data_IF_677606410592
#
_entry.id   IF_677606410592
#
_cell.length_a   1.000
_cell.length_b   1.000
_cell.length_c   1.000
_cell.angle_alpha   90.00
_cell.angle_beta   90.00
_cell.angle_gamma   90.00
#
_symmetry.space_group_name_H-M   'P 1'
#
loop_
_entity.id
_entity.type
_entity.pdbx_description
1 polymer ?
#
# COMPACT_ATOMS: atom_id res chain seq x y z
N UNK A 1 0.97 7.13 -12.84
CA UNK A 1 1.33 6.30 -11.77
C UNK A 1 0.02 5.92 -11.92
N UNK A 2 -0.04 4.67 -11.90
CA UNK A 2 -1.12 3.08 -11.56
C UNK A 2 -1.02 2.60 -11.07
N UNK A 3 -2.02 2.05 -9.78
CA UNK A 3 -2.26 0.68 -8.64
C UNK A 3 -2.69 -0.05 -9.49
N UNK A 4 -1.92 -1.61 -9.47
CA UNK A 4 -2.60 -2.48 -9.71
C UNK A 4 -2.34 -3.89 -8.94
N UNK A 5 -2.83 -4.83 -9.30
CA UNK A 5 -2.71 -5.86 -8.38
C UNK A 5 -3.47 -5.76 -7.24
N UNK A 6 -4.06 -5.30 -6.68
CA UNK A 6 -4.66 -4.25 -5.27
C UNK A 6 -5.37 -5.30 -4.46
N UNK A 7 -5.73 -5.82 -3.59
CA UNK A 7 -6.01 -6.59 -2.14
C UNK A 7 -5.85 -5.79 -1.19
N UNK A 8 -7.14 -5.97 -0.50
CA UNK A 8 -6.97 -5.78 1.08
C UNK A 8 -6.71 -6.55 1.62
N UNK A 9 -5.78 -6.55 3.10
CA UNK A 9 -4.68 -7.83 3.49
C UNK A 9 -4.85 -7.15 4.99
N UNK A 10 -5.12 -7.81 6.16
CA UNK A 10 -4.95 -7.61 7.34
C UNK A 10 -3.32 -7.86 7.75
N UNK A 11 -3.05 -7.93 8.90
CA UNK A 11 -1.96 -8.45 9.49
C UNK A 11 -1.08 -7.06 9.82
N UNK A 12 0.36 -7.74 10.25
CA UNK A 12 1.43 -6.49 10.33
C UNK A 12 2.26 -6.85 9.75
N UNK A 13 3.55 -5.41 9.59
CA UNK A 13 4.56 -5.35 9.05
C UNK A 13 5.24 -5.12 10.03
N UNK A 14 7.08 -6.00 10.83
CA UNK A 14 7.00 -5.33 12.14
C UNK A 14 6.28 -5.39 13.19
N UNK A 15 6.87 -5.02 14.89
CA UNK A 15 6.27 -5.18 15.96
C UNK A 15 4.89 -3.87 15.58
N UNK A 16 4.92 -3.19 14.93
CA UNK A 16 3.87 -2.15 15.22
C UNK A 16 2.84 -1.34 14.01
N UNK A 17 3.61 -2.04 12.71
CA UNK A 17 2.87 -1.24 11.75
C UNK A 17 1.69 -2.31 11.32
N UNK A 18 0.25 -2.10 10.83
CA UNK A 18 -0.62 -2.92 10.82
C UNK A 18 -0.80 -2.40 8.72
N UNK A 19 -0.99 -4.05 8.10
CA UNK A 19 -1.20 -4.22 6.80
C UNK A 19 -2.71 -4.15 6.50
N UNK A 20 -2.86 -3.19 5.61
CA UNK A 20 -4.20 -2.60 5.52
C UNK A 20 -4.22 -3.42 3.92
N UNK A 21 -3.08 -3.64 3.05
CA UNK A 21 -3.44 -3.35 1.75
C UNK A 21 -2.23 -4.29 1.25
N UNK A 22 -2.52 -5.27 0.35
CA UNK A 22 -0.83 -5.13 -0.60
C UNK A 22 -1.17 -4.54 -2.34
N UNK A 23 -0.11 -4.38 -2.93
CA UNK A 23 -0.40 -4.03 -4.12
C UNK A 23 0.87 -3.69 -4.82
N UNK A 24 1.05 -3.52 -6.53
CA UNK A 24 1.55 -3.27 -6.88
C UNK A 24 1.66 -1.94 -7.73
N UNK A 25 2.77 -0.92 -8.23
CA UNK A 25 2.26 0.29 -8.81
C UNK A 25 3.44 0.29 -9.90
N UNK A 26 2.78 0.86 -10.74
CA UNK A 26 3.25 1.07 -12.41
C UNK A 26 3.96 2.41 -12.46
N UNK A 27 5.23 3.15 -12.07
CA UNK A 27 5.62 4.40 -11.81
C UNK A 27 5.57 5.16 -12.84
N UNK A 28 6.38 4.27 -14.16
CA UNK A 28 6.33 5.21 -15.38
C UNK A 28 6.02 3.83 -16.43
N UNK A 29 5.85 3.82 -17.26
CA UNK A 29 5.71 2.86 -18.92
C UNK A 29 6.43 1.47 -18.38
N UNK A 30 7.92 2.04 -18.15
CA UNK A 30 8.83 1.09 -18.13
C UNK A 30 9.34 0.51 -16.71
N UNK A 31 8.48 0.89 -15.42
CA UNK A 31 9.18 0.59 -14.16
C UNK A 31 7.80 0.10 -13.48
N UNK A 32 7.72 -0.98 -12.61
CA UNK A 32 6.58 -1.18 -12.04
C UNK A 32 7.33 -2.05 -10.43
N UNK A 33 6.84 -1.42 -9.64
CA UNK A 33 7.40 -1.94 -8.09
C UNK A 33 6.49 -2.76 -7.67
N UNK A 34 6.52 -4.37 -7.13
CA UNK A 34 5.91 -5.18 -7.19
C UNK A 34 5.52 -5.50 -5.54
N UNK A 35 4.15 -6.19 -5.04
CA UNK A 35 3.98 -6.78 -3.69
C UNK A 35 4.70 -5.79 -2.63
N UNK A 36 3.94 -4.66 -3.03
CA UNK A 36 4.37 -3.51 -2.05
C UNK A 36 3.21 -3.65 -0.79
N UNK A 37 3.09 -3.17 0.46
CA UNK A 37 2.12 -3.17 1.58
C UNK A 37 1.85 -2.06 1.50
N UNK A 38 0.45 -1.18 1.48
CA UNK A 38 0.07 -0.48 2.27
C UNK A 38 0.26 -0.52 4.04
N UNK A 39 0.24 0.07 4.60
CA UNK A 39 0.72 -0.18 6.14
C UNK A 39 0.01 1.48 7.08
N UNK A 40 -0.68 0.72 8.16
CA UNK A 40 -0.16 1.94 9.35
C UNK A 40 0.30 2.02 9.93
N UNK A 41 1.11 3.22 10.31
CA UNK A 41 1.73 3.10 11.23
C UNK A 41 1.53 3.50 13.03
N UNK A 42 2.24 3.15 13.97
CA UNK A 42 1.82 3.82 15.07
C UNK A 42 1.25 5.46 15.52
N UNK A 43 1.81 5.60 14.56
CA UNK A 43 2.12 7.58 14.45
C UNK A 43 0.94 7.97 14.04
N UNK A 44 -0.24 6.81 13.51
CA UNK A 44 -1.68 6.88 12.59
C UNK A 44 -0.97 7.24 11.27
N UNK A 45 -0.09 7.32 10.67
CA UNK A 45 0.28 7.91 9.25
C UNK A 45 0.72 6.49 8.69
N UNK A 46 -0.50 6.74 7.30
CA UNK A 46 -0.05 5.60 6.14
C UNK A 46 1.88 6.11 5.65
N UNK A 47 2.23 4.57 4.92
CA UNK A 47 3.46 4.51 4.17
C UNK A 47 2.97 3.02 3.56
N UNK A 48 4.07 3.00 2.51
CA UNK A 48 4.06 1.78 2.17
C UNK A 48 5.76 0.93 2.68
N UNK A 49 5.27 -0.34 2.62
CA UNK A 49 6.85 -0.87 2.39
C UNK A 49 6.64 -2.12 1.27
N UNK A 50 8.18 -2.44 1.50
CA UNK A 50 8.12 -3.44 0.08
C UNK A 50 8.02 -4.90 0.66
N UNK A 51 7.58 -6.03 0.43
CA UNK A 51 7.77 -7.17 0.94
C UNK A 51 8.44 -8.21 0.32
N UNK A 52 10.02 -7.84 1.51
CA UNK A 52 11.35 -8.57 1.24
C UNK A 52 11.20 -10.02 2.17
N UNK A 53 11.38 -10.60 2.02
CA UNK A 53 12.03 -11.95 2.92
C UNK A 53 13.16 -11.55 3.40
N UNK A 54 13.36 -11.67 5.45
CA UNK A 54 14.59 -11.31 5.73
C UNK A 54 14.26 -9.29 6.22
N UNK A 55 13.54 -9.08 5.37
CA UNK A 55 13.68 -7.68 5.65
C UNK A 55 14.38 -6.54 5.08
N UNK A 56 14.40 -5.74 4.76
CA UNK A 56 15.23 -5.06 4.45
C UNK A 56 14.70 -3.79 3.39
N UNK A 57 15.47 -2.83 2.85
CA UNK A 57 15.30 -1.88 1.49
C UNK A 57 15.46 -2.20 0.39
N UNK A 58 14.60 -2.72 -0.20
CA UNK A 58 14.63 -3.38 -2.07
C UNK A 58 14.53 -1.76 -2.89
N UNK A 59 14.27 -0.64 -2.29
CA UNK A 59 13.89 0.33 -3.22
C UNK A 59 14.10 1.77 -2.14
N UNK A 60 14.75 2.65 -2.77
CA UNK A 60 15.16 4.14 -2.50
C UNK A 60 14.01 5.14 -3.64
N UNK A 61 13.29 5.98 -2.95
CA UNK A 61 12.57 7.06 -3.74
C UNK A 61 12.28 8.14 -3.13
N UNK A 62 12.59 9.26 -3.93
CA UNK A 62 12.57 10.60 -3.49
C UNK A 62 11.19 10.74 -2.61
N UNK A 63 11.26 11.69 -1.43
CA UNK A 63 10.12 11.91 -1.04
C UNK A 63 8.61 12.43 -1.88
N UNK A 64 9.27 13.25 -3.14
CA UNK A 64 7.70 13.51 -3.40
C UNK A 64 6.95 12.02 -4.21
N UNK A 65 8.26 11.35 -4.79
CA UNK A 65 7.33 9.71 -5.52
C UNK A 65 6.68 8.79 -4.31
N UNK A 66 7.46 8.89 -3.09
CA UNK A 66 7.06 7.98 -1.60
C UNK A 66 5.44 8.69 -1.69
N UNK A 67 5.15 9.84 -1.46
CA UNK A 67 4.18 10.73 -1.25
C UNK A 67 3.19 10.56 -2.16
N UNK A 68 3.46 10.51 -2.96
CA UNK A 68 2.52 9.93 -4.35
C UNK A 68 2.00 8.76 -4.44
N UNK A 69 3.27 7.52 -4.38
CA UNK A 69 2.50 6.19 -3.76
C UNK A 69 1.68 5.88 -3.05
N UNK A 70 2.11 6.43 -1.98
CA UNK A 70 1.57 6.25 -0.30
C UNK A 70 -0.30 6.81 -0.64
N UNK A 71 -0.21 8.18 -1.27
CA UNK A 71 -1.58 8.59 -1.71
C UNK A 71 -2.32 7.99 -2.67
N UNK A 72 -1.92 7.55 -3.72
CA UNK A 72 -2.86 6.98 -5.00
C UNK A 72 -2.96 5.30 -4.34
N UNK A 73 -2.39 4.83 -3.21
CA UNK A 73 -3.02 3.38 -2.54
C UNK A 73 -4.03 3.50 -1.73
N UNK A 74 -3.68 5.03 -0.68
CA UNK A 74 -4.58 5.02 0.36
C UNK A 74 -6.20 5.78 -0.54
N UNK A 75 -6.53 5.99 -1.73
CA UNK A 75 -6.82 6.38 -2.47
C UNK A 75 -8.00 4.94 -2.67
N UNK A 76 -7.40 4.06 -3.11
CA UNK A 76 -7.62 2.62 -3.50
C UNK A 76 -8.18 2.01 -2.62
N UNK A 77 -7.60 2.13 -1.01
CA UNK A 77 -8.27 1.85 -0.75
C UNK A 77 -9.45 2.04 0.54
N UNK A 78 -9.46 3.02 0.53
CA UNK A 78 -10.70 4.30 0.95
C UNK A 78 -11.66 3.43 0.03
N UNK A 79 -11.55 3.21 -1.36
CA UNK A 79 -12.76 3.50 -2.42
C UNK A 79 -12.89 1.96 -2.36
N UNK A 80 -12.11 0.98 -1.97
CA UNK A 80 -12.27 -0.09 -1.47
C UNK A 80 -13.42 -1.08 -0.25
N UNK A 81 -12.78 -0.37 0.73
CA UNK A 81 -13.64 -0.41 1.86
C UNK A 81 -15.20 0.57 1.45
N UNK A 82 -15.41 1.35 1.30
CA UNK A 82 -16.54 1.81 0.98
C UNK A 82 -17.64 1.12 0.11
N UNK A 83 -16.94 0.60 -1.30
CA UNK A 83 -17.86 -0.74 -1.48
C UNK A 83 -18.20 -1.76 -1.24
N UNK A 84 -17.11 -2.20 0.02
CA UNK A 84 -17.33 -3.53 0.68
C UNK A 84 -18.66 -3.22 1.49
N UNK A 85 -18.53 -2.03 2.12
CA UNK A 85 -19.93 -1.89 2.96
C UNK A 85 -20.71 -1.55 2.78
N UNK A 86 -20.78 -0.98 1.77
CA UNK A 86 -22.42 -1.21 1.04
C UNK A 86 -22.90 -2.45 -0.17
N UNK A 87 -21.93 -3.19 -0.12
CA UNK A 87 -22.75 -4.89 0.21
C UNK A 87 -22.79 -5.83 1.16
N UNK A 88 -22.68 -5.39 2.12
CA UNK A 88 -23.08 -5.87 3.57
C UNK A 88 -24.44 -5.55 4.19
N UNK A 89 -24.84 -3.99 3.85
CA UNK A 89 -25.71 -3.34 4.39
C UNK A 89 -27.15 -3.41 3.47
N UNK A 90 -27.15 -4.39 2.19
CA UNK A 90 -28.19 -5.00 1.43
C UNK A 90 -28.45 -6.21 2.13
#
# INVERSE_FOLDING_TARGET
>A
MRIIDFETSGGFAGESAHVLARFSVQVTDDLRLCGLKLVDTPKGRRTFFPSVSGGGRSITASTSLSRQITAAASMFFEGHEIANDRTKAA
#
